data_IF_010783074606
#
_entry.id   IF_010783074606
#
_cell.length_a   1.000
_cell.length_b   1.000
_cell.length_c   1.000
_cell.angle_alpha   90.00
_cell.angle_beta   90.00
_cell.angle_gamma   90.00
#
_symmetry.space_group_name_H-M   'P 1'
#
loop_
_entity.id
_entity.type
_entity.pdbx_description
1 polymer ?
#
# COMPACT_ATOMS: atom_id res chain seq x y z
N UNK A 1 14.87 -25.83 2.09
CA UNK A 1 14.58 -24.21 3.26
C UNK A 1 16.07 -23.99 3.87
N UNK A 2 17.13 -24.80 3.95
CA UNK A 2 17.84 -24.29 5.02
C UNK A 2 19.43 -23.30 3.91
N UNK A 3 19.14 -24.00 2.63
CA UNK A 3 20.01 -22.73 1.48
C UNK A 3 19.62 -21.26 1.61
N UNK A 4 17.94 -21.23 1.52
CA UNK A 4 17.18 -20.07 1.27
C UNK A 4 17.47 -19.29 3.05
N UNK A 5 17.90 -19.47 4.13
CA UNK A 5 17.48 -18.62 5.15
C UNK A 5 18.99 -18.50 5.44
N UNK A 6 20.31 -19.15 5.10
CA UNK A 6 21.46 -18.84 5.31
C UNK A 6 22.10 -17.66 4.15
N UNK A 7 21.15 -17.50 2.59
CA UNK A 7 21.37 -16.40 1.61
C UNK A 7 20.65 -15.20 2.37
N UNK A 8 19.29 -15.23 3.25
CA UNK A 8 19.04 -14.11 3.42
C UNK A 8 19.78 -13.43 4.35
N UNK A 9 20.09 -14.36 5.68
CA UNK A 9 21.19 -14.15 6.76
C UNK A 9 22.47 -13.34 6.26
N UNK A 10 23.00 -14.06 5.31
CA UNK A 10 24.18 -13.42 5.16
C UNK A 10 23.86 -11.64 4.01
N UNK A 11 22.95 -12.03 3.63
CA UNK A 11 22.71 -10.64 2.78
C UNK A 11 21.80 -9.26 3.90
N UNK A 12 21.26 -9.91 5.02
CA UNK A 12 21.38 -8.85 6.23
C UNK A 12 22.50 -8.34 6.78
N UNK A 13 23.57 -9.35 7.25
CA UNK A 13 25.03 -9.12 7.49
C UNK A 13 25.52 -8.30 7.13
N UNK A 14 25.81 -8.27 5.27
CA UNK A 14 26.18 -7.30 4.10
C UNK A 14 25.85 -5.85 4.27
N UNK A 15 24.00 -5.75 4.78
CA UNK A 15 23.50 -4.64 4.58
C UNK A 15 23.97 -4.03 6.15
N UNK A 16 24.09 -4.57 7.19
CA UNK A 16 24.98 -4.19 8.70
C UNK A 16 26.22 -3.60 8.67
N UNK A 17 27.02 -3.90 8.01
CA UNK A 17 28.78 -3.99 8.02
C UNK A 17 28.42 -2.71 7.30
N UNK A 18 27.95 -2.12 6.68
CA UNK A 18 28.49 -0.70 5.92
C UNK A 18 28.06 0.99 6.56
N UNK A 19 27.95 0.99 7.89
CA UNK A 19 27.51 2.21 8.82
C UNK A 19 29.34 2.61 9.79
N UNK A 20 29.85 2.52 9.19
CA UNK A 20 31.06 3.22 9.30
C UNK A 20 31.37 4.57 8.61
N UNK A 21 31.84 6.00 8.98
CA UNK A 21 32.44 7.04 8.30
C UNK A 21 31.04 7.50 7.45
N UNK A 22 30.72 8.76 8.00
CA UNK A 22 30.65 10.07 7.72
C UNK A 22 29.99 10.77 8.63
N UNK A 23 30.24 11.59 9.75
CA UNK A 23 29.42 12.51 10.78
C UNK A 23 29.61 13.71 9.95
N UNK A 24 28.99 13.99 8.95
CA UNK A 24 28.55 15.09 8.62
C UNK A 24 27.20 15.85 9.16
N UNK A 25 27.82 16.95 9.84
CA UNK A 25 26.22 17.68 10.81
C UNK A 25 25.33 17.89 9.47
N UNK A 26 24.43 16.43 9.67
CA UNK A 26 23.34 16.68 8.30
C UNK A 26 22.16 16.90 9.64
N UNK A 27 21.82 18.63 9.06
CA UNK A 27 20.34 19.38 9.76
C UNK A 27 19.26 18.47 10.24
N UNK A 28 19.24 18.14 11.14
CA UNK A 28 17.82 17.22 12.05
C UNK A 28 16.92 17.69 10.86
N UNK A 29 16.51 16.80 9.87
CA UNK A 29 14.92 17.69 9.90
C UNK A 29 13.88 16.45 9.93
N UNK A 30 13.61 16.95 11.25
CA UNK A 30 12.68 16.26 12.45
C UNK A 30 11.54 16.78 11.89
N UNK A 31 11.15 17.49 10.55
CA UNK A 31 9.81 18.43 10.48
C UNK A 31 9.02 17.25 9.95
N UNK A 32 7.40 17.55 9.59
CA UNK A 32 6.40 16.72 9.18
C UNK A 32 7.08 17.09 7.45
N UNK A 33 6.15 16.25 6.68
CA UNK A 33 6.10 16.39 5.48
C UNK A 33 4.74 15.80 4.99
N UNK A 34 4.18 16.32 3.96
CA UNK A 34 2.77 16.14 2.92
C UNK A 34 3.62 15.01 1.54
N UNK A 35 2.47 13.95 1.33
CA UNK A 35 2.95 13.38 0.15
C UNK A 35 1.93 13.04 -0.48
N UNK A 36 1.83 12.94 -2.10
CA UNK A 36 1.14 12.29 -2.30
C UNK A 36 1.74 10.77 -3.58
N UNK A 37 1.22 9.77 -3.48
CA UNK A 37 1.53 8.94 -4.48
C UNK A 37 0.92 8.90 -5.45
N UNK A 38 1.25 8.71 -6.54
CA UNK A 38 0.68 7.88 -7.83
C UNK A 38 1.27 6.81 -8.31
N UNK A 39 -0.03 5.61 -7.81
CA UNK A 39 -0.21 4.20 -7.52
C UNK A 39 -0.33 3.42 -9.20
N UNK A 40 0.13 2.60 -9.62
CA UNK A 40 0.43 1.84 -10.56
C UNK A 40 -0.94 0.90 -10.10
N UNK A 41 -1.95 0.73 -11.03
CA UNK A 41 -3.21 -0.53 -10.49
C UNK A 41 -2.87 -1.67 -9.88
N UNK A 42 -3.57 -1.61 -8.54
CA UNK A 42 -3.67 -3.03 -7.91
C UNK A 42 -4.64 -3.41 -8.14
N UNK A 43 -4.29 -5.11 -8.70
CA UNK A 43 -5.44 -5.98 -8.90
C UNK A 43 -5.68 -6.80 -7.62
N UNK A 44 -6.82 -6.84 -7.15
CA UNK A 44 -7.30 -7.18 -5.97
C UNK A 44 -8.03 -8.86 -6.74
N UNK A 45 -7.85 -9.96 -6.50
CA UNK A 45 -8.59 -10.75 -6.32
C UNK A 45 -9.69 -11.12 -5.49
N UNK A 46 -10.94 -10.76 -5.35
CA UNK A 46 -12.03 -11.21 -4.84
C UNK A 46 -12.96 -12.34 -4.93
N UNK A 47 -13.29 -13.74 -4.19
CA UNK A 47 -14.07 -14.76 -4.38
C UNK A 47 -15.22 -14.76 -4.31
N UNK A 48 -16.01 -14.48 -5.42
CA UNK A 48 -17.98 -13.85 -5.26
C UNK A 48 -18.08 -14.70 -6.44
N UNK A 49 -18.44 -16.06 -5.74
CA UNK A 49 -19.01 -17.34 -6.80
C UNK A 49 -18.22 -17.38 -8.50
N UNK A 50 -17.12 -16.04 -8.60
CA UNK A 50 -16.63 -16.35 -9.85
C UNK A 50 -15.42 -15.14 -9.01
N UNK A 51 -14.22 -15.73 -9.85
CA UNK A 51 -13.62 -14.99 -9.36
C UNK A 51 -13.41 -13.73 -10.04
N UNK A 52 -13.20 -12.34 -8.85
CA UNK A 52 -13.20 -10.92 -9.69
C UNK A 52 -12.12 -9.97 -9.75
N UNK A 53 -11.67 -9.76 -10.95
CA UNK A 53 -10.58 -9.13 -10.58
C UNK A 53 -10.87 -7.87 -10.80
N UNK A 54 -10.53 -6.80 -9.47
CA UNK A 54 -10.77 -5.50 -9.44
C UNK A 54 -9.28 -4.69 -9.23
N UNK A 55 -9.60 -3.78 -10.72
CA UNK A 55 -8.52 -3.19 -11.01
C UNK A 55 -8.59 -1.75 -10.69
N UNK A 56 -7.79 -1.16 -9.58
CA UNK A 56 -8.32 0.06 -9.03
C UNK A 56 -6.98 0.86 -8.81
N UNK A 57 -6.85 2.66 -9.25
CA UNK A 57 -6.09 3.21 -8.98
C UNK A 57 -6.50 4.33 -7.73
N UNK A 58 -5.62 3.69 -6.41
CA UNK A 58 -5.56 4.35 -5.37
C UNK A 58 -4.74 5.60 -5.35
N UNK A 59 -5.50 6.66 -5.07
CA UNK A 59 -4.94 7.82 -4.86
C UNK A 59 -4.42 7.82 -3.14
N UNK A 60 -3.20 7.86 -2.93
CA UNK A 60 -2.99 8.01 -1.07
C UNK A 60 -2.49 9.00 -0.98
N UNK A 61 -2.63 9.82 0.28
CA UNK A 61 -1.85 10.51 0.71
C UNK A 61 -1.15 10.78 2.05
N UNK A 62 0.27 11.24 2.38
CA UNK A 62 0.92 10.10 3.49
C UNK A 62 1.60 11.41 4.03
N UNK A 63 2.05 10.92 5.47
CA UNK A 63 2.36 12.40 5.92
C UNK A 63 3.74 11.77 6.86
N UNK A 64 5.04 11.94 6.73
CA UNK A 64 5.59 11.13 6.56
C UNK A 64 6.15 12.36 8.22
N UNK A 65 6.76 11.55 9.48
CA UNK A 65 7.04 12.54 10.54
C UNK A 65 8.26 11.71 10.65
N UNK A 66 9.83 12.55 10.54
CA UNK A 66 10.93 11.84 10.72
C UNK A 66 10.99 11.96 12.44
N UNK A 67 11.07 10.76 12.81
CA UNK A 67 10.78 11.17 14.63
C UNK A 67 12.85 10.64 15.11
N UNK A 68 13.72 10.10 14.07
CA UNK A 68 15.23 10.29 14.22
C UNK A 68 15.29 10.41 13.21
N UNK A 69 16.94 10.82 12.71
CA UNK A 69 17.63 10.99 11.52
C UNK A 69 17.60 9.09 10.91
N UNK A 70 17.67 8.75 11.56
CA UNK A 70 17.33 6.65 10.85
C UNK A 70 15.58 6.28 11.33
N UNK A 71 15.03 6.94 11.28
CA UNK A 71 13.44 6.15 11.77
C UNK A 71 12.35 7.28 11.18
N UNK A 72 11.59 6.89 10.27
CA UNK A 72 9.89 7.99 10.29
C UNK A 72 9.27 6.60 10.35
N UNK A 73 7.74 7.85 10.88
CA UNK A 73 6.80 7.22 10.85
C UNK A 73 6.00 8.05 9.54
N UNK A 74 5.38 6.81 8.86
CA UNK A 74 4.26 8.04 8.15
C UNK A 74 3.13 7.52 7.84
N UNK A 75 2.20 7.99 8.42
CA UNK A 75 0.44 7.61 8.34
C UNK A 75 0.12 8.21 7.13
N UNK A 76 -0.87 7.35 6.77
CA UNK A 76 -1.56 7.85 5.08
C UNK A 76 -3.01 7.24 5.41
N UNK A 77 -3.81 8.07 3.97
CA UNK A 77 -4.60 7.73 3.69
C UNK A 77 -5.28 7.53 2.21
N UNK A 78 -5.85 6.87 1.83
CA UNK A 78 -6.39 6.73 0.67
C UNK A 78 -7.65 6.68 0.22
N UNK A 79 -8.31 6.79 -0.95
CA UNK A 79 -9.52 7.36 -1.21
C UNK A 79 -9.60 6.60 -3.11
N UNK A 80 -10.67 5.80 -3.52
CA UNK A 80 -10.60 5.58 -4.30
C UNK A 80 -12.21 5.31 -5.24
N UNK A 81 -12.37 5.41 -6.30
CA UNK A 81 -13.67 5.05 -6.82
C UNK A 81 -13.74 4.79 -8.28
N UNK A 82 -13.68 3.67 -8.63
CA UNK A 82 -14.06 3.16 -10.05
C UNK A 82 -14.99 2.53 -10.20
N UNK A 83 -15.27 2.51 -11.28
CA UNK A 83 -16.46 2.12 -12.09
C UNK A 83 -15.90 0.51 -13.31
N UNK A 84 -16.24 -0.60 -12.84
CA UNK A 84 -15.51 -1.73 -13.80
C UNK A 84 -16.39 -2.41 -14.38
N UNK A 85 -16.01 -3.57 -15.07
CA UNK A 85 -17.05 -4.62 -15.57
C UNK A 85 -16.92 -6.02 -15.31
N UNK A 86 -17.43 -6.74 -14.21
CA UNK A 86 -17.30 -7.40 -14.16
C UNK A 86 -18.10 -8.86 -14.59
N UNK A 87 -17.36 -9.90 -15.72
CA UNK A 87 -18.19 -11.21 -15.95
C UNK A 87 -18.75 -11.91 -15.22
N UNK A 88 -19.50 -12.37 -15.23
CA UNK A 88 -21.00 -13.04 -14.09
C UNK A 88 -21.10 -14.18 -15.36
N UNK A 89 -20.72 -15.76 -14.81
CA UNK A 89 -20.35 -16.68 -16.19
C UNK A 89 -22.34 -17.19 -16.41
N UNK A 90 -22.95 -16.23 -15.64
CA UNK A 90 -24.59 -16.30 -15.96
C UNK A 90 -24.99 -15.22 -16.33
N UNK A 91 -24.65 -13.93 -16.11
CA UNK A 91 -25.10 -12.78 -16.17
C UNK A 91 -24.18 -11.80 -17.15
N UNK A 92 -23.33 -12.19 -17.60
CA UNK A 92 -22.80 -11.54 -18.59
C UNK A 92 -21.74 -10.51 -18.05
N UNK A 93 -21.61 -9.44 -18.60
CA UNK A 93 -20.70 -8.27 -18.13
C UNK A 93 -21.62 -7.35 -17.20
N UNK A 94 -21.54 -7.02 -15.87
CA UNK A 94 -22.29 -6.14 -15.21
C UNK A 94 -21.85 -5.06 -15.06
N UNK A 95 -22.05 -3.75 -15.38
CA UNK A 95 -21.22 -3.07 -15.01
C UNK A 95 -21.15 -2.36 -13.15
N UNK A 96 -20.05 -2.61 -12.43
CA UNK A 96 -19.99 -2.50 -10.76
C UNK A 96 -19.53 -1.06 -10.69
N UNK A 97 -19.56 -0.47 -9.60
CA UNK A 97 -18.97 0.39 -8.81
C UNK A 97 -18.18 -0.32 -7.25
N UNK A 98 -16.74 0.01 -8.13
CA UNK A 98 -15.69 -0.18 -6.65
C UNK A 98 -15.31 0.77 -5.92
N UNK A 99 -15.95 1.44 -4.35
CA UNK A 99 -15.42 2.11 -3.74
C UNK A 99 -14.37 1.55 -2.87
N UNK A 100 -13.46 2.00 -2.61
CA UNK A 100 -12.03 1.58 -1.79
C UNK A 100 -10.94 3.00 -0.71
N UNK A 101 -11.64 2.76 0.44
CA UNK A 101 -11.34 2.97 1.36
C UNK A 101 -10.60 2.62 2.23
N UNK A 102 -8.75 3.04 2.60
CA UNK A 102 -7.49 2.78 2.97
C UNK A 102 -6.85 3.64 3.92
N UNK A 103 -6.68 3.27 5.21
CA UNK A 103 -5.70 4.42 6.29
C UNK A 103 -4.68 3.31 6.98
N UNK A 104 -3.61 3.93 6.94
CA UNK A 104 -2.28 2.55 7.43
C UNK A 104 -1.35 3.71 8.03
N UNK A 105 -0.07 2.83 8.34
CA UNK A 105 0.85 3.77 8.89
C UNK A 105 2.26 2.97 7.90
N UNK A 106 3.09 3.62 7.71
CA UNK A 106 4.53 3.11 7.61
C UNK A 106 5.91 3.50 8.49
N UNK A 107 6.35 2.03 8.85
CA UNK A 107 7.48 2.59 9.87
C UNK A 107 8.88 1.74 9.06
N UNK A 108 9.95 3.47 8.78
CA UNK A 108 10.59 3.29 7.99
C UNK A 108 12.20 3.48 8.22
N UNK A 109 12.90 2.61 8.57
CA UNK A 109 14.11 2.74 8.81
C UNK A 109 15.03 3.48 7.66
N UNK A 110 15.31 5.14 7.80
CA UNK A 110 16.21 5.56 7.08
C UNK A 110 17.96 5.67 6.78
N UNK A 111 18.17 5.46 5.47
CA UNK A 111 19.53 5.75 5.24
C UNK A 111 19.72 7.02 4.04
N UNK A 112 19.92 8.11 4.62
CA UNK A 112 20.41 9.22 3.75
C UNK A 112 21.97 9.41 3.18
N UNK A 113 22.14 9.45 1.96
CA UNK A 113 23.94 9.49 1.11
C UNK A 113 23.38 10.88 -0.14
N UNK A 114 23.85 11.87 0.72
CA UNK A 114 24.12 13.04 -0.44
C UNK A 114 22.26 13.56 -0.59
N UNK A 115 22.17 14.06 -1.69
CA UNK A 115 20.47 14.67 -2.32
C UNK A 115 19.71 13.17 -1.62
N UNK A 116 19.95 12.07 -1.72
CA UNK A 116 19.29 10.65 -1.96
C UNK A 116 19.03 10.03 -0.21
N UNK A 117 17.80 10.00 0.37
CA UNK A 117 16.84 9.35 1.20
C UNK A 117 16.44 7.85 0.42
N UNK A 118 17.50 6.85 1.03
CA UNK A 118 16.67 5.39 1.05
C UNK A 118 16.26 5.40 2.44
N UNK A 119 15.31 4.38 2.33
CA UNK A 119 14.50 3.87 2.92
C UNK A 119 13.86 1.99 3.03
N UNK A 120 13.54 1.49 4.09
CA UNK A 120 13.11 0.04 4.41
C UNK A 120 12.19 0.27 5.41
N UNK A 121 11.61 -0.82 5.70
CA UNK A 121 10.70 -0.83 6.51
C UNK A 121 9.36 -2.07 5.99
N UNK A 122 8.60 -1.50 6.80
CA UNK A 122 6.87 -2.07 6.63
C UNK A 122 5.59 -1.44 6.33
N UNK A 123 5.08 -1.64 5.72
CA UNK A 123 3.75 -0.87 5.55
C UNK A 123 2.60 -1.37 6.40
N UNK A 124 1.21 -1.09 7.14
CA UNK A 124 0.40 -1.43 7.41
C UNK A 124 -0.77 -0.88 7.28
N UNK A 125 -2.11 -1.53 6.81
CA UNK A 125 -3.28 -0.60 6.61
C UNK A 125 -4.62 -1.61 6.83
N UNK A 126 -5.65 -0.56 7.46
CA UNK A 126 -6.95 -0.94 7.16
C UNK A 126 -7.76 -1.02 5.87
N UNK A 127 -8.35 -2.03 5.31
CA UNK A 127 -9.26 -1.29 4.32
C UNK A 127 -10.65 -1.33 4.32
N UNK A 128 -11.06 -1.18 3.40
CA UNK A 128 -12.81 -1.03 3.24
C UNK A 128 -13.09 -0.97 2.22
N UNK A 129 -13.30 -1.85 1.53
CA UNK A 129 -14.29 -2.26 0.12
C UNK A 129 -15.68 -2.44 -0.22
N UNK A 130 -16.47 -1.50 -0.76
CA UNK A 130 -17.67 -1.56 -1.30
C UNK A 130 -17.94 -1.70 -2.30
N UNK A 131 -18.66 -2.94 -2.98
CA UNK A 131 -19.26 -3.20 -4.48
C UNK A 131 -20.73 -2.73 -4.60
N UNK A 132 -20.91 -1.44 -4.88
CA UNK A 132 -22.08 -1.64 -5.95
C UNK A 132 -22.71 -1.45 -6.59
N UNK A 133 -23.96 -2.47 -7.38
CA UNK A 133 -24.38 -2.87 -8.31
C UNK A 133 -25.03 -1.28 -9.54
N UNK A 134 -24.77 -0.99 -10.46
CA UNK A 134 -24.92 -0.03 -11.52
C UNK A 134 -26.55 -0.22 -12.10
N UNK A 135 -26.82 -1.59 -12.72
CA UNK A 135 -27.50 -2.17 -13.50
C UNK A 135 -28.87 -2.62 -13.37
N UNK A 136 -29.41 -1.91 -13.69
CA UNK A 136 -31.26 -2.37 -13.84
C UNK A 136 -31.73 -3.63 -13.51
N UNK A 137 -31.37 -4.22 -12.46
CA UNK A 137 -32.40 -5.22 -11.85
C UNK A 137 -33.02 -4.57 -11.00
N UNK A 138 -34.20 -5.35 -10.81
CA UNK A 138 -35.65 -4.67 -10.24
C UNK A 138 -35.23 -5.34 -8.55
N UNK A 139 -34.25 -6.39 -8.50
CA UNK A 139 -33.76 -6.67 -7.32
C UNK A 139 -32.61 -5.69 -6.50
N UNK A 140 -33.04 -5.30 -5.32
CA UNK A 140 -32.34 -4.36 -4.49
C UNK A 140 -30.78 -3.93 -4.52
N UNK A 141 -30.96 -2.68 -4.18
CA UNK A 141 -29.35 -2.00 -4.38
C UNK A 141 -28.87 -3.01 -3.11
N UNK A 142 -28.06 -4.07 -3.31
CA UNK A 142 -27.48 -4.63 -2.24
C UNK A 142 -26.14 -4.30 -2.06
N UNK A 143 -25.49 -3.32 -1.93
CA UNK A 143 -23.75 -3.50 -1.77
C UNK A 143 -23.34 -3.92 -0.67
N UNK A 144 -21.93 -5.09 -1.49
CA UNK A 144 -21.30 -5.78 -0.66
C UNK A 144 -20.09 -5.58 -0.10
N UNK A 145 -20.06 -5.40 1.49
CA UNK A 145 -19.09 -4.40 1.64
C UNK A 145 -17.48 -5.57 2.41
N UNK A 146 -16.54 -5.84 1.97
CA UNK A 146 -15.15 -6.07 2.60
C UNK A 146 -14.50 -5.24 3.20
N UNK A 147 -14.05 -5.78 4.40
CA UNK A 147 -12.75 -4.52 5.31
C UNK A 147 -11.62 -6.06 5.91
N UNK A 148 -10.28 -5.57 5.92
CA UNK A 148 -9.72 -6.32 6.79
C UNK A 148 -8.44 -5.50 6.58
N UNK A 149 -7.52 -5.97 6.16
CA UNK A 149 -5.80 -5.19 6.10
C UNK A 149 -5.04 -5.84 5.34
N UNK A 150 -4.12 -4.80 4.96
CA UNK A 150 -3.13 -4.85 4.53
C UNK A 150 -1.51 -4.79 5.56
N UNK A 151 -0.78 -6.02 5.03
CA UNK A 151 0.60 -5.63 5.71
C UNK A 151 1.71 -5.98 4.98
N UNK A 152 2.63 -5.50 4.64
CA UNK A 152 3.92 -5.44 3.37
C UNK A 152 4.97 -4.95 3.87
N UNK A 153 6.43 -5.12 3.18
CA UNK A 153 7.82 -4.98 3.86
C UNK A 153 7.73 -4.47 2.32
N UNK A 154 8.71 -2.71 2.75
CA UNK A 154 8.40 -1.56 1.47
C UNK A 154 10.17 -1.75 1.56
N UNK A 155 10.67 -1.03 0.42
CA UNK A 155 11.91 -0.59 0.01
C UNK A 155 11.50 0.70 -1.09
N UNK A 156 12.65 2.09 -0.82
CA UNK A 156 12.22 2.99 -1.74
C UNK A 156 13.17 3.94 -1.34
N UNK A 157 13.65 4.89 -2.25
CA UNK A 157 14.04 5.78 -2.00
C UNK A 157 13.37 7.16 -2.61
N UNK A 158 14.04 7.99 -2.23
CA UNK A 158 13.69 9.86 -2.39
C UNK A 158 14.74 10.56 -2.46
N UNK A 159 15.23 11.56 -4.19
CA UNK A 159 15.69 12.27 -4.14
C UNK A 159 15.20 13.84 -3.95
N UNK A 160 15.77 14.62 -2.61
CA UNK A 160 15.97 15.73 -2.46
C UNK A 160 16.58 17.02 -3.55
N UNK A 161 15.23 17.37 -4.02
CA UNK A 161 16.17 18.54 -5.35
C UNK A 161 16.40 20.03 -4.28
N UNK A 162 15.21 19.88 -3.29
CA UNK A 162 15.60 20.83 -2.16
C UNK A 162 15.15 20.21 -1.24
N UNK A 163 15.29 20.62 0.28
CA UNK A 163 15.46 20.68 1.69
C UNK A 163 14.09 20.15 1.68
N UNK A 164 12.57 21.02 1.40
CA UNK A 164 11.97 21.08 1.62
C UNK A 164 10.93 20.16 0.57
N UNK A 165 11.48 19.64 -0.72
CA UNK A 165 10.83 19.12 -1.67
C UNK A 165 11.99 17.89 -2.22
N UNK A 166 10.88 16.62 -2.42
CA UNK A 166 11.72 15.26 -2.80
C UNK A 166 10.81 14.74 -3.73
N UNK A 167 11.33 13.83 -4.66
CA UNK A 167 10.33 13.01 -5.55
C UNK A 167 10.98 11.54 -5.32
N UNK A 168 10.25 10.57 -5.55
CA UNK A 168 10.75 9.30 -4.54
C UNK A 168 9.88 7.53 -5.85
N UNK A 169 10.59 6.88 -5.38
CA UNK A 169 10.02 5.76 -5.80
C UNK A 169 9.99 4.77 -4.92
N UNK A 170 8.78 3.83 -4.54
CA UNK A 170 8.67 2.72 -3.48
C UNK A 170 8.13 1.36 -4.10
N UNK A 171 9.07 0.35 -4.39
CA UNK A 171 8.79 -0.90 -4.12
C UNK A 171 7.67 -1.45 -3.19
N UNK A 172 6.57 -2.32 -2.40
CA UNK A 172 5.85 -3.22 -1.47
C UNK A 172 5.82 -4.76 -2.18
N UNK A 173 5.82 -5.10 -1.53
CA UNK A 173 5.12 -6.60 -1.02
C UNK A 173 4.17 -6.49 -0.08
N UNK A 174 2.95 -6.50 -0.63
CA UNK A 174 1.62 -6.49 0.06
C UNK A 174 0.80 -8.27 0.67
N UNK A 175 0.92 -8.16 1.99
CA UNK A 175 -0.07 -8.98 2.22
C UNK A 175 -1.78 -8.73 2.61
N UNK A 176 -2.47 -9.48 1.29
CA UNK A 176 -3.83 -8.44 1.78
C UNK A 176 -4.71 -9.62 2.71
N UNK A 177 -5.58 -9.43 3.24
CA UNK A 177 -6.63 -10.03 4.23
C UNK A 177 -8.35 -9.34 4.10
N UNK A 178 -8.98 -10.00 3.37
CA UNK A 178 -10.23 -9.22 3.44
C UNK A 178 -11.32 -10.43 3.68
N UNK A 179 -12.10 -9.63 4.76
CA UNK A 179 -13.32 -10.79 5.31
C UNK A 179 -14.67 -9.84 4.63
N UNK A 180 -15.38 -10.50 4.26
CA UNK A 180 -17.46 -10.33 4.39
C UNK A 180 -18.28 -11.51 4.77
N UNK A 181 -19.12 -10.82 5.34
CA UNK A 181 -20.54 -11.31 6.03
C UNK A 181 -21.19 -12.19 4.83
N UNK A 182 -21.37 -13.17 4.21
CA UNK A 182 -22.43 -13.25 3.44
C UNK A 182 -23.84 -13.55 4.17
N UNK A 183 -24.54 -12.70 3.23
CA UNK A 183 -26.31 -12.33 4.16
C UNK A 183 -26.96 -14.04 4.11
N UNK A 184 -26.80 -14.88 2.87
CA UNK A 184 -26.99 -15.99 2.48
C UNK A 184 -26.71 -17.23 3.02
N UNK A 185 -25.28 -17.07 3.37
CA UNK A 185 -24.84 -18.49 4.98
C UNK A 185 -24.65 -17.27 5.77
N UNK A 186 -24.61 -18.13 6.75
CA UNK A 186 -24.09 -17.40 8.44
C UNK A 186 -22.98 -17.76 8.62
N UNK A 187 -21.95 -17.42 7.77
CA UNK A 187 -20.54 -18.09 7.81
C UNK A 187 -20.10 -16.46 7.16
N UNK A 188 -18.84 -16.62 7.49
CA UNK A 188 -18.16 -15.13 6.98
C UNK A 188 -16.92 -16.00 6.15
N UNK A 189 -16.73 -15.55 5.07
CA UNK A 189 -15.66 -15.44 4.08
C UNK A 189 -14.72 -14.58 3.90
N UNK A 190 -13.11 -15.02 4.14
CA UNK A 190 -11.87 -14.57 4.30
C UNK A 190 -10.99 -15.00 2.85
N UNK A 191 -10.95 -14.07 2.12
CA UNK A 191 -9.95 -13.92 1.39
C UNK A 191 -8.59 -13.45 1.72
N UNK A 192 -7.39 -13.66 1.12
CA UNK A 192 -6.15 -13.52 0.96
C UNK A 192 -5.55 -13.55 -0.35
N UNK A 193 -4.80 -12.09 -0.30
CA UNK A 193 -3.90 -12.12 -1.52
C UNK A 193 -2.24 -11.70 -1.55
N UNK A 194 -1.63 -12.41 -2.28
CA UNK A 194 -0.02 -11.85 -2.25
C UNK A 194 0.00 -10.55 -3.62
N UNK A 195 0.24 -9.37 -3.59
CA UNK A 195 0.60 -8.58 -4.25
C UNK A 195 2.03 -7.89 -4.39
N UNK A 196 2.35 -7.03 -5.61
CA UNK A 196 3.40 -6.36 -4.91
C UNK A 196 2.85 -4.81 -5.61
N UNK A 197 3.56 -3.57 -5.08
CA UNK A 197 3.28 -2.37 -5.38
C UNK A 197 4.10 -1.63 -6.12
N UNK A 198 4.09 -0.45 -6.82
CA UNK A 198 4.92 0.46 -6.92
C UNK A 198 4.10 2.13 -6.87
N UNK A 199 5.09 2.96 -6.03
CA UNK A 199 4.46 3.66 -6.25
C UNK A 199 5.73 5.32 -6.85
N UNK A 200 4.97 5.78 -7.04
CA UNK A 200 6.03 7.53 -7.45
C UNK A 200 5.23 7.88 -6.58
N UNK A 201 6.51 8.90 -5.65
CA UNK A 201 6.03 10.28 -4.67
C UNK A 201 6.57 11.42 -4.91
N UNK A 202 5.42 12.35 -4.34
CA UNK A 202 6.29 13.73 -4.46
C UNK A 202 5.65 14.16 -3.11
N UNK A 203 7.14 15.13 -2.59
CA UNK A 203 6.72 14.75 -0.89
C UNK A 203 7.28 16.47 -0.94
N UNK A 204 6.61 17.34 0.27
CA UNK A 204 6.84 18.77 0.97
C UNK A 204 7.41 18.67 2.34
N UNK A 205 8.54 18.67 3.08
CA UNK A 205 8.87 19.07 3.96
C UNK A 205 9.01 20.32 4.87
N UNK A 206 8.75 20.21 5.98
CA UNK A 206 8.47 21.59 6.80
C UNK A 206 9.06 21.89 8.13
#
# INVERSE_FOLDING_TARGET
>A
MRKILCFVVALLILIFNNTLYAQNKTEENNGWGFGVSLEQNEVIEIDYDVPILVTSYLHCFYFPKNVSPRFRIEPFIGFSKNRTYVYGYRTGYSKVEVTRFVFGSGFLGLKRKNSVQFYYGARFAFVFLVLGDIGRSPIKDESISWSGFHIGPVLGGECFLKESFSIGLEGQLLYTLLSHSNKFYSSEITDYSIGSKALFFLRLYF
#
